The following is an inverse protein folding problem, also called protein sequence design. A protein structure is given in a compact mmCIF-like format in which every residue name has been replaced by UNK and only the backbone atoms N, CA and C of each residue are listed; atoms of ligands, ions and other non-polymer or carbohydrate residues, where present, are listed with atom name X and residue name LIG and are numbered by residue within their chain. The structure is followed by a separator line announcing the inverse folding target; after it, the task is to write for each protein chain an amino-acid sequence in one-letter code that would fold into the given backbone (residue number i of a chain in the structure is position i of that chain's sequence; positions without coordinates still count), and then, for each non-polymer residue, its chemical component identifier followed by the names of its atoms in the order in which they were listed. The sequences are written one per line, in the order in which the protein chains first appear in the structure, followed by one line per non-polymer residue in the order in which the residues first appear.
data_IF_949837075444
#
_entry.id   IF_949837075444
#
_cell.length_a   1.000
_cell.length_b   1.000
_cell.length_c   1.000
_cell.angle_alpha   90.00
_cell.angle_beta   90.00
_cell.angle_gamma   90.00
#
_symmetry.space_group_name_H-M   'P 1'
#
loop_
_entity.id
_entity.type
_entity.pdbx_description
1 polymer ?
#
# COMPACT_ATOMS: atom_id res chain seq x y z
N UNK A 1 31.41 21.00 29.77
CA UNK A 1 29.69 20.27 29.59
C UNK A 1 29.32 20.02 28.04
N UNK A 2 29.36 19.42 26.92
CA UNK A 2 28.28 19.18 26.04
C UNK A 2 27.15 19.11 25.91
N UNK A 3 26.30 19.89 25.36
CA UNK A 3 24.66 19.98 25.11
C UNK A 3 24.79 18.70 24.43
N UNK A 4 24.31 17.11 25.41
CA UNK A 4 23.45 16.19 24.76
C UNK A 4 22.50 16.92 23.81
N UNK A 5 22.76 16.52 21.87
CA UNK A 5 21.43 16.34 21.28
C UNK A 5 21.03 15.85 21.20
N UNK A 6 19.56 15.99 22.21
CA UNK A 6 18.66 14.84 21.45
C UNK A 6 18.46 14.84 20.19
N UNK A 7 18.63 13.46 19.74
CA UNK A 7 18.15 12.98 18.25
C UNK A 7 16.85 13.05 18.33
N UNK A 8 16.25 13.82 17.58
CA UNK A 8 14.75 13.96 17.47
C UNK A 8 14.62 12.80 16.79
N UNK A 9 14.22 11.51 17.78
CA UNK A 9 13.91 10.17 16.31
C UNK A 9 12.29 10.76 16.01
N UNK A 10 12.27 11.03 14.79
CA UNK A 10 11.17 10.73 14.00
C UNK A 10 9.97 9.85 14.39
N UNK A 11 9.49 9.79 15.25
CA UNK A 11 8.08 8.89 15.35
C UNK A 11 8.19 8.04 14.09
N UNK A 12 8.54 7.38 13.70
CA UNK A 12 7.59 6.17 12.65
C UNK A 12 6.48 6.33 12.90
N UNK A 13 5.46 6.60 12.15
CA UNK A 13 4.23 6.71 12.37
C UNK A 13 3.79 5.04 12.01
N UNK A 14 2.98 4.93 12.36
CA UNK A 14 2.40 3.38 12.79
C UNK A 14 1.85 3.46 11.28
N UNK A 15 1.64 1.88 10.86
CA UNK A 15 1.28 1.47 9.54
C UNK A 15 -0.69 1.47 9.55
N UNK A 16 -0.66 2.59 8.58
CA UNK A 16 -2.01 2.91 8.65
C UNK A 16 -2.90 1.78 7.29
N UNK A 17 -4.15 1.22 8.08
CA UNK A 17 -4.56 0.47 6.74
C UNK A 17 -5.58 1.04 6.04
N UNK A 18 -5.66 1.69 6.47
CA UNK A 18 -7.12 2.94 6.02
C UNK A 18 -6.50 4.27 5.66
N UNK A 19 -6.67 5.04 4.28
CA UNK A 19 -7.05 6.43 4.16
C UNK A 19 -8.00 6.81 4.04
N UNK A 20 -8.08 7.77 5.05
CA UNK A 20 -9.61 8.44 5.27
C UNK A 20 -9.65 9.73 3.55
N UNK A 21 -10.66 9.93 3.24
CA UNK A 21 -10.84 10.90 1.86
C UNK A 21 -10.90 12.27 3.03
N UNK A 22 -10.08 13.23 2.87
CA UNK A 22 -10.20 14.80 2.77
C UNK A 22 -11.74 14.98 2.97
N UNK A 23 -12.51 14.70 2.39
CA UNK A 23 -13.76 15.31 2.04
C UNK A 23 -14.75 14.55 3.13
N UNK A 24 -14.48 13.69 4.04
CA UNK A 24 -14.93 13.11 5.07
C UNK A 24 -14.70 13.72 6.73
N UNK A 25 -15.30 13.93 6.86
CA UNK A 25 -14.83 14.67 8.31
C UNK A 25 -15.81 13.07 9.22
N UNK A 26 -14.61 12.37 10.27
CA UNK A 26 -15.54 11.64 11.17
C UNK A 26 -15.23 12.15 12.54
N UNK A 27 -16.52 11.32 13.38
CA UNK A 27 -16.80 11.35 14.15
C UNK A 27 -15.57 11.08 15.42
N UNK A 28 -15.51 11.57 16.63
CA UNK A 28 -14.60 10.93 17.64
C UNK A 28 -14.56 9.73 18.04
N UNK A 29 -15.95 9.02 17.88
CA UNK A 29 -16.37 7.70 17.91
C UNK A 29 -15.81 7.24 16.78
N UNK A 30 -15.91 7.36 15.59
CA UNK A 30 -15.67 6.92 14.28
C UNK A 30 -13.79 6.54 13.94
N UNK A 31 -13.28 7.88 14.74
CA UNK A 31 -12.31 8.22 14.62
C UNK A 31 -11.59 6.85 15.77
N UNK A 32 -11.78 6.64 16.51
CA UNK A 32 -11.72 5.49 17.33
C UNK A 32 -11.48 4.15 17.58
N UNK A 33 -12.61 3.90 16.35
CA UNK A 33 -12.77 2.79 15.75
C UNK A 33 -11.70 2.70 14.49
N UNK A 34 -11.79 3.88 13.95
CA UNK A 34 -10.27 3.43 13.01
C UNK A 34 -9.09 3.17 13.71
N UNK A 35 -8.85 3.87 14.78
CA UNK A 35 -7.11 3.61 15.25
C UNK A 35 -7.09 2.34 15.53
N UNK A 36 -8.58 1.70 16.28
CA UNK A 36 -8.47 0.21 16.35
C UNK A 36 -8.17 -0.99 15.74
N UNK A 37 -8.82 -0.36 14.35
CA UNK A 37 -8.56 -0.99 13.06
C UNK A 37 -7.53 -1.02 11.95
N UNK A 38 -7.02 0.47 12.29
CA UNK A 38 -5.66 0.18 12.01
C UNK A 38 -4.09 -0.47 12.79
N UNK A 39 -4.88 -0.41 14.14
CA UNK A 39 -3.80 -1.28 15.22
C UNK A 39 -3.58 -2.45 14.55
N UNK A 40 -5.08 -2.56 14.16
CA UNK A 40 -5.01 -4.48 14.26
C UNK A 40 -4.46 -5.07 12.47
N UNK A 41 -4.78 -4.42 11.41
CA UNK A 41 -4.66 -4.50 10.02
C UNK A 41 -3.53 -3.99 9.44
N UNK A 42 -3.24 -2.81 10.35
CA UNK A 42 -1.61 -2.09 10.09
C UNK A 42 -0.91 -3.17 9.80
N UNK A 43 -0.38 -3.57 11.56
CA UNK A 43 1.21 -4.78 11.22
C UNK A 43 0.48 -5.32 10.09
N UNK A 44 -0.66 -6.12 9.87
CA UNK A 44 -0.77 -7.74 9.53
C UNK A 44 -0.70 -7.25 7.59
N UNK A 45 -0.96 -6.17 6.86
CA UNK A 45 -0.74 -5.36 5.80
C UNK A 45 0.58 -4.82 5.48
N UNK A 46 1.42 -4.45 6.99
CA UNK A 46 2.88 -4.17 6.60
C UNK A 46 4.16 -5.66 6.96
N UNK A 47 3.32 -6.70 7.15
CA UNK A 47 4.25 -8.10 7.40
C UNK A 47 3.89 -8.70 5.34
N UNK A 48 2.77 -8.35 4.67
CA UNK A 48 2.24 -9.11 3.95
C UNK A 48 3.28 -8.55 2.46
N UNK A 49 3.45 -6.97 2.88
CA UNK A 49 4.50 -6.13 2.49
C UNK A 49 5.84 -6.41 2.21
N UNK A 50 6.38 -7.32 3.54
CA UNK A 50 7.66 -7.31 3.96
C UNK A 50 7.54 -8.73 3.15
N UNK A 51 6.72 -9.74 3.47
CA UNK A 51 6.93 -10.94 2.54
C UNK A 51 6.85 -10.57 1.22
N UNK A 52 6.19 -9.58 0.71
CA UNK A 52 6.68 -9.71 -1.33
C UNK A 52 7.69 -8.81 -1.42
N UNK A 53 8.29 -8.20 -1.25
CA UNK A 53 9.11 -8.00 -0.94
C UNK A 53 10.70 -8.30 -1.16
N UNK A 54 10.38 -9.60 0.44
CA UNK A 54 11.60 -10.74 0.42
C UNK A 54 11.30 -11.82 -0.99
N UNK A 55 10.58 -11.93 -1.72
CA UNK A 55 10.38 -12.65 -2.64
C UNK A 55 11.57 -12.25 -3.84
N UNK A 56 11.58 -11.32 -4.25
CA UNK A 56 12.54 -10.72 -5.40
C UNK A 56 13.66 -10.64 -4.44
N UNK A 57 14.82 -11.38 -5.18
CA UNK A 57 16.47 -10.69 -4.49
C UNK A 57 16.73 -9.27 -5.20
N UNK A 58 17.84 -9.36 -4.42
CA UNK A 58 18.40 -7.63 -4.59
C UNK A 58 19.01 -7.30 -6.01
N UNK A 59 19.71 -8.27 -6.39
CA UNK A 59 19.53 -8.35 -7.60
C UNK A 59 19.01 -8.37 -8.86
N UNK A 60 17.59 -8.66 -8.32
CA UNK A 60 16.04 -8.54 -9.40
C UNK A 60 15.67 -7.46 -8.99
N UNK A 61 15.70 -6.65 -7.90
CA UNK A 61 15.80 -5.33 -7.41
C UNK A 61 16.51 -4.44 -8.41
N UNK A 62 17.23 -4.58 -8.55
CA UNK A 62 18.60 -3.63 -9.03
C UNK A 62 18.19 -3.57 -10.88
N UNK A 63 18.36 -5.10 -11.08
CA UNK A 63 17.26 -5.15 -12.42
C UNK A 63 16.24 -4.44 -12.95
N UNK A 64 15.35 -4.70 -11.66
CA UNK A 64 14.07 -3.98 -12.03
C UNK A 64 14.39 -2.18 -12.41
N UNK A 65 15.16 -1.57 -11.53
CA UNK A 65 15.43 -0.64 -11.10
C UNK A 65 15.81 0.53 -12.14
N UNK A 66 16.91 -0.91 -12.88
CA UNK A 66 17.63 -0.07 -13.96
C UNK A 66 16.62 -0.08 -15.24
N UNK A 67 16.07 -0.99 -15.58
CA UNK A 67 14.89 -1.54 -16.50
C UNK A 67 13.84 -0.57 -16.84
N UNK A 68 13.49 -0.20 -15.41
CA UNK A 68 12.25 1.38 -15.30
C UNK A 68 12.79 2.52 -15.57
N UNK A 69 14.57 2.89 -15.53
CA UNK A 69 15.21 4.38 -16.08
C UNK A 69 15.32 4.21 -17.48
N UNK A 70 15.58 2.99 -18.40
CA UNK A 70 15.91 2.44 -19.55
C UNK A 70 14.51 2.99 -20.03
N UNK A 71 13.38 1.97 -20.00
CA UNK A 71 12.29 2.30 -20.62
C UNK A 71 11.42 3.49 -20.18
N UNK A 72 11.89 4.39 -19.36
CA UNK A 72 11.15 5.75 -19.42
C UNK A 72 12.02 6.93 -19.83
N UNK A 73 13.39 6.60 -20.45
CA UNK A 73 13.97 6.96 -20.98
C UNK A 73 13.71 6.96 -22.59
N UNK A 74 13.21 5.61 -22.82
CA UNK A 74 12.96 4.97 -24.17
C UNK A 74 11.11 5.78 -24.17
N UNK A 75 10.77 7.25 -23.15
CA UNK A 75 9.52 7.20 -23.24
C UNK A 75 8.40 6.46 -23.30
N UNK A 76 8.27 5.18 -22.89
CA UNK A 76 7.45 4.27 -22.50
C UNK A 76 6.84 4.54 -21.05
N UNK A 77 5.09 4.43 -20.87
CA UNK A 77 4.14 4.48 -19.82
C UNK A 77 3.37 3.83 -19.91
N UNK A 78 2.83 3.30 -18.78
CA UNK A 78 1.77 2.51 -18.25
C UNK A 78 2.03 0.88 -18.51
N UNK A 79 0.91 0.03 -19.54
CA UNK A 79 1.29 -0.59 -19.41
C UNK A 79 2.22 -1.61 -20.63
N UNK A 80 3.26 -0.87 -21.22
CA UNK A 80 4.16 -0.86 -21.89
C UNK A 80 5.27 -0.85 -21.05
N UNK A 81 5.60 0.44 -19.96
CA UNK A 81 7.07 0.28 -19.27
C UNK A 81 6.69 -0.87 -18.44
N UNK A 82 5.40 -1.36 -17.79
CA UNK A 82 5.54 -2.60 -16.93
C UNK A 82 5.54 -3.54 -17.24
N UNK A 83 5.52 -3.78 -18.80
CA UNK A 83 6.05 -4.93 -19.89
C UNK A 83 7.10 -4.81 -19.71
N UNK A 84 7.87 -3.95 -20.41
CA UNK A 84 9.37 -4.03 -20.58
C UNK A 84 10.37 -4.63 -19.41
N UNK A 85 9.80 -3.86 -18.61
CA UNK A 85 10.16 -4.01 -16.69
C UNK A 85 10.33 -5.47 -16.27
N UNK A 86 9.01 -6.04 -16.78
CA UNK A 86 8.62 -7.43 -16.43
C UNK A 86 9.58 -8.03 -17.07
N UNK A 87 9.49 -8.29 -18.43
CA UNK A 87 10.44 -8.65 -19.57
C UNK A 87 12.19 -8.85 -19.04
N UNK A 88 12.48 -7.48 -18.64
CA UNK A 88 13.88 -7.35 -17.61
C UNK A 88 14.22 -7.91 -16.84
N UNK A 89 13.14 -8.47 -16.21
CA UNK A 89 13.43 -9.26 -14.73
C UNK A 89 12.86 -10.59 -14.68
N UNK A 90 14.28 -11.34 -14.57
CA UNK A 90 14.05 -12.90 -14.59
C UNK A 90 13.02 -13.24 -13.57
N UNK A 91 11.80 -13.62 -13.28
CA UNK A 91 11.08 -14.10 -12.08
C UNK A 91 10.75 -15.44 -12.30
N UNK A 92 11.25 -16.27 -11.20
CA UNK A 92 10.88 -17.84 -11.14
C UNK A 92 9.60 -18.04 -10.91
N UNK A 93 9.38 -19.62 -11.35
CA UNK A 93 7.92 -19.87 -11.11
C UNK A 93 7.18 -19.52 -10.06
N UNK A 94 8.18 -19.92 -8.82
CA UNK A 94 8.13 -20.57 -7.42
C UNK A 94 7.96 -18.65 -6.82
N UNK A 95 8.64 -17.90 -7.60
CA UNK A 95 8.68 -16.50 -7.31
C UNK A 95 7.02 -15.94 -7.43
N UNK A 96 6.45 -16.46 -9.08
CA UNK A 96 5.27 -15.79 -9.08
C UNK A 96 4.41 -16.51 -8.09
N UNK A 97 4.71 -17.38 -7.65
CA UNK A 97 3.47 -18.45 -6.84
C UNK A 97 3.46 -17.65 -5.59
N UNK A 98 4.23 -16.97 -4.90
CA UNK A 98 4.50 -16.82 -4.28
C UNK A 98 4.03 -15.65 -3.93
N UNK A 99 3.97 -14.60 -4.87
CA UNK A 99 3.46 -13.11 -5.40
C UNK A 99 1.92 -13.55 -5.27
N UNK A 100 1.63 -14.10 -6.17
CA UNK A 100 0.20 -14.84 -6.07
C UNK A 100 -0.42 -14.94 -4.91
N UNK A 101 0.43 -15.76 -3.52
CA UNK A 101 -0.26 -15.93 -2.22
C UNK A 101 -0.33 -14.49 -1.44
N UNK A 102 0.95 -14.55 -1.62
CA UNK A 102 0.75 -12.44 -0.93
C UNK A 102 -0.28 -11.69 -1.29
N UNK A 103 -0.24 -11.72 -2.90
CA UNK A 103 -1.32 -10.86 -3.12
C UNK A 103 -2.86 -11.11 -2.92
N UNK A 104 -3.20 -12.57 -2.85
CA UNK A 104 -4.60 -13.20 -2.47
C UNK A 104 -4.76 -12.87 -0.92
N UNK A 105 -3.55 -12.72 -0.16
CA UNK A 105 -3.78 -12.58 1.51
C UNK A 105 -3.78 -11.13 2.13
N UNK A 106 -3.53 -10.33 0.62
CA UNK A 106 -3.37 -9.19 0.65
C UNK A 106 -5.09 -8.26 0.52
N UNK A 107 -5.33 -9.03 -0.54
CA UNK A 107 -6.74 -8.64 -1.08
C UNK A 107 -7.75 -8.85 0.04
N UNK A 108 -7.81 -10.52 0.83
CA UNK A 108 -8.67 -11.02 1.48
C UNK A 108 -8.64 -9.96 2.94
N UNK A 109 -7.16 -9.11 3.07
CA UNK A 109 -7.54 -8.47 4.30
C UNK A 109 -7.67 -6.80 3.87
N UNK A 110 -7.13 -6.46 2.61
CA UNK A 110 -8.34 -4.79 2.15
C UNK A 110 -9.54 -5.27 2.30
N UNK A 111 -10.34 -6.73 1.76
CA UNK A 111 -11.62 -6.47 1.52
C UNK A 111 -12.48 -6.64 3.06
N UNK A 112 -11.72 -7.57 3.92
CA UNK A 112 -12.31 -7.42 5.63
C UNK A 112 -12.17 -5.56 5.85
N UNK A 113 -10.55 -5.23 5.79
CA UNK A 113 -10.84 -3.57 5.78
C UNK A 113 -12.17 -2.97 5.69
N UNK A 114 -12.15 -3.36 4.15
CA UNK A 114 -13.27 -1.81 3.48
C UNK A 114 -14.53 -2.47 4.15
N UNK A 115 -14.82 -4.08 4.47
CA UNK A 115 -16.25 -4.38 5.04
C UNK A 115 -16.28 -3.71 6.59
N UNK A 116 -15.41 -3.56 7.38
CA UNK A 116 -15.31 -2.77 8.72
C UNK A 116 -15.14 -1.23 8.47
N UNK A 117 -14.68 -0.72 7.62
CA UNK A 117 -14.45 0.69 7.20
C UNK A 117 -15.86 1.12 6.87
N UNK A 118 -16.24 0.67 5.77
CA UNK A 118 -17.77 0.99 5.62
C UNK A 118 -18.94 0.65 6.73
N UNK A 119 -18.68 0.00 7.49
CA UNK A 119 -19.43 -0.29 8.89
C UNK A 119 -19.28 1.15 9.89
N UNK A 120 -18.28 1.42 10.21
CA UNK A 120 -18.19 2.46 10.77
C UNK A 120 -18.86 3.81 10.11
N UNK A 121 -18.99 3.87 8.32
CA UNK A 121 -19.30 5.18 8.40
C UNK A 121 -20.81 5.65 7.77
N UNK A 122 -21.41 6.71 7.86
CA UNK A 122 -22.87 7.09 7.43
C UNK A 122 -23.23 6.58 6.18
N UNK A 123 -24.41 6.94 5.74
CA UNK A 123 -25.01 6.53 4.36
C UNK A 123 -24.50 7.64 3.76
N UNK A 124 -24.10 8.90 3.87
CA UNK A 124 -23.81 10.27 3.58
C UNK A 124 -22.56 10.32 3.28
N UNK A 125 -22.06 9.81 4.53
CA UNK A 125 -20.36 9.45 4.33
C UNK A 125 -19.74 8.73 2.99
N UNK A 126 -20.60 7.48 3.18
CA UNK A 126 -20.47 6.07 1.94
C UNK A 126 -20.78 7.26 0.65
N UNK A 127 -21.51 7.70 0.58
CA UNK A 127 -22.13 8.23 -0.98
C UNK A 127 -21.03 9.56 -1.27
N UNK A 128 -20.42 10.58 -0.56
CA UNK A 128 -19.13 11.12 -0.65
C UNK A 128 -17.98 10.24 -0.87
N UNK A 129 -17.53 8.82 -1.07
CA UNK A 129 -16.74 8.23 -1.48
C UNK A 129 -17.44 7.83 -2.42
N UNK A 130 -18.58 7.27 -3.03
CA UNK A 130 -18.71 6.97 -4.37
C UNK A 130 -19.03 7.80 -5.12
N UNK A 131 -19.39 9.20 -5.16
CA UNK A 131 -19.17 10.43 -5.86
C UNK A 131 -17.91 11.17 -5.84
N UNK A 132 -16.75 10.75 -5.32
CA UNK A 132 -15.53 10.84 -5.50
C UNK A 132 -14.41 10.09 -7.03
N UNK A 133 -15.34 9.05 -7.39
CA UNK A 133 -14.64 8.24 -8.01
C UNK A 133 -15.57 8.15 -9.15
N UNK A 134 -16.57 9.03 -9.43
CA UNK A 134 -17.20 9.35 -10.52
C UNK A 134 -16.09 10.63 -11.58
N UNK A 135 -15.65 11.48 -11.33
CA UNK A 135 -14.61 12.52 -11.73
C UNK A 135 -13.66 12.00 -12.59
N UNK A 136 -13.16 10.83 -12.70
CA UNK A 136 -11.89 10.63 -13.57
C UNK A 136 -12.79 9.96 -15.15
N UNK A 137 -12.90 11.00 -15.60
CA UNK A 137 -13.01 10.87 -17.24
C UNK A 137 -12.19 11.58 -18.12
#
# INVERSE_FOLDING_TARGET
MAPAVAADKKKKKAPTAVKVPKSIELTADQKTKLDALNKEFGPKLAECKKKANSIITADQKKARTEAMKKAKADGKKGKELRTAVNAAVAITADQKAQQAECKKATSALQKQIRTQFAALLTDEQKAKIKGGKKKKN
#
